data_IF_876190693755
#
_entry.id   IF_876190693755
#
_cell.length_a   1.000
_cell.length_b   1.000
_cell.length_c   1.000
_cell.angle_alpha   90.00
_cell.angle_beta   90.00
_cell.angle_gamma   90.00
#
_symmetry.space_group_name_H-M   'P 1'
#
loop_
_entity.id
_entity.type
_entity.pdbx_description
1 polymer ?
#
# COMPACT_ATOMS: atom_id res chain seq x y z
N UNK A 1 64.03 -16.04 -16.62
CA UNK A 1 64.21 -15.77 -17.88
C UNK A 1 62.91 -14.78 -18.81
N UNK A 2 62.27 -14.16 -19.19
CA UNK A 2 62.57 -13.79 -21.00
C UNK A 2 61.70 -14.86 -21.45
N UNK A 3 60.61 -14.10 -22.09
CA UNK A 3 60.19 -13.08 -22.76
C UNK A 3 58.63 -12.74 -22.72
N UNK A 4 58.50 -12.00 -22.78
CA UNK A 4 58.19 -10.80 -24.02
C UNK A 4 57.78 -10.64 -25.16
N UNK A 5 56.34 -10.29 -25.21
CA UNK A 5 55.71 -10.09 -26.37
C UNK A 5 54.40 -9.78 -26.07
N UNK A 6 53.95 -8.01 -26.36
CA UNK A 6 54.57 -7.43 -27.46
C UNK A 6 54.24 -5.72 -27.30
N UNK A 7 53.76 -4.80 -28.17
CA UNK A 7 53.74 -3.49 -28.53
C UNK A 7 52.33 -3.16 -29.25
N UNK A 8 51.57 -2.49 -28.69
CA UNK A 8 51.49 -0.70 -29.59
C UNK A 8 50.06 -0.25 -28.86
N UNK A 9 50.34 1.31 -28.75
CA UNK A 9 51.03 2.38 -29.50
C UNK A 9 49.90 3.18 -30.37
N UNK A 10 49.34 4.10 -30.09
CA UNK A 10 48.91 5.07 -30.67
C UNK A 10 48.31 6.45 -29.80
N UNK A 11 49.02 7.35 -29.95
CA UNK A 11 48.65 8.41 -28.83
C UNK A 11 47.47 9.16 -29.61
N UNK A 12 46.18 9.79 -28.75
CA UNK A 12 46.11 11.25 -29.42
C UNK A 12 44.65 10.97 -29.85
N UNK A 13 43.54 11.85 -29.41
CA UNK A 13 43.21 12.94 -29.80
C UNK A 13 41.95 13.45 -28.60
N UNK A 14 42.43 14.28 -28.12
CA UNK A 14 41.29 15.13 -26.81
C UNK A 14 39.90 16.00 -28.28
N UNK A 15 39.00 15.05 -27.33
CA UNK A 15 38.01 16.05 -27.50
C UNK A 15 36.61 16.43 -26.44
N UNK A 16 37.02 17.41 -26.23
CA UNK A 16 36.63 18.40 -25.12
C UNK A 16 34.82 17.89 -25.04
N UNK A 17 34.32 17.41 -24.41
CA UNK A 17 32.85 17.79 -24.73
C UNK A 17 32.29 19.09 -24.01
N UNK A 18 31.21 19.97 -24.63
CA UNK A 18 31.00 21.30 -24.29
C UNK A 18 30.04 21.20 -22.92
N UNK A 19 30.28 21.94 -21.78
CA UNK A 19 29.60 22.04 -20.83
C UNK A 19 28.24 23.21 -21.09
N UNK A 20 27.21 21.87 -21.13
CA UNK A 20 26.19 22.59 -21.72
C UNK A 20 25.49 23.44 -20.33
N UNK A 21 25.68 24.51 -20.09
CA UNK A 21 25.04 25.67 -18.75
C UNK A 21 23.60 25.55 -19.50
N UNK A 22 22.71 24.83 -18.33
CA UNK A 22 21.58 24.97 -18.79
C UNK A 22 20.80 27.39 -18.00
N UNK A 23 20.35 27.54 -18.91
CA UNK A 23 20.04 28.90 -18.50
C UNK A 23 19.08 28.48 -17.84
N UNK A 24 18.92 28.87 -16.25
CA UNK A 24 17.79 29.07 -15.63
C UNK A 24 17.30 30.27 -16.21
N UNK A 25 16.00 30.15 -16.81
CA UNK A 25 15.24 31.28 -17.05
C UNK A 25 14.21 31.87 -15.89
N UNK A 26 14.64 33.23 -15.07
CA UNK A 26 13.99 33.65 -13.93
C UNK A 26 12.45 33.33 -14.13
N UNK A 27 11.51 32.83 -13.48
CA UNK A 27 10.47 33.50 -13.25
C UNK A 27 10.44 34.81 -12.08
N UNK A 28 9.89 35.76 -12.95
CA UNK A 28 9.72 36.75 -12.59
C UNK A 28 7.86 37.12 -13.02
N UNK A 29 6.98 37.11 -12.13
CA UNK A 29 5.64 37.13 -12.34
C UNK A 29 4.79 36.85 -11.67
N UNK A 30 4.67 37.43 -10.63
CA UNK A 30 3.13 37.45 -9.78
C UNK A 30 2.07 38.20 -10.27
N UNK A 31 1.09 37.88 -10.97
CA UNK A 31 -0.24 38.04 -11.39
C UNK A 31 -1.67 37.48 -10.88
N UNK A 32 -1.88 37.99 -9.99
CA UNK A 32 -3.62 37.59 -9.53
C UNK A 32 -4.33 37.88 -10.94
N UNK A 33 -5.20 36.79 -11.53
CA UNK A 33 -5.70 36.98 -11.75
C UNK A 33 -6.98 35.60 -12.17
N UNK A 34 -8.00 36.24 -11.67
CA UNK A 34 -9.42 35.22 -11.62
C UNK A 34 -9.69 34.21 -12.12
N UNK A 35 -10.50 33.25 -11.49
CA UNK A 35 -11.32 31.76 -12.32
C UNK A 35 -12.63 32.85 -12.89
N UNK A 36 -12.48 32.55 -14.24
CA UNK A 36 -13.67 32.57 -15.28
C UNK A 36 -13.33 32.31 -16.24
N UNK A 37 -13.45 31.09 -16.99
CA UNK A 37 -13.16 30.88 -18.06
C UNK A 37 -14.63 29.86 -18.62
N UNK A 38 -15.46 30.57 -19.31
CA UNK A 38 -16.51 30.11 -20.18
C UNK A 38 -16.55 28.88 -21.18
N UNK A 39 -16.90 28.16 -20.56
CA UNK A 39 -16.88 26.70 -20.92
C UNK A 39 -17.24 26.92 -22.86
N UNK A 40 -17.02 26.64 -24.24
CA UNK A 40 -17.88 26.94 -25.20
C UNK A 40 -19.05 26.05 -25.43
N UNK A 41 -20.13 26.72 -25.50
CA UNK A 41 -21.59 26.19 -25.76
C UNK A 41 -21.54 25.47 -27.29
N UNK A 42 -21.82 23.81 -27.28
CA UNK A 42 -22.02 22.89 -28.26
C UNK A 42 -20.97 21.63 -28.35
N UNK A 43 -20.67 21.58 -27.09
CA UNK A 43 -19.94 19.80 -26.79
C UNK A 43 -21.52 19.15 -26.50
N UNK A 44 -22.27 17.78 -27.59
CA UNK A 44 -22.99 17.25 -27.01
C UNK A 44 -22.99 16.36 -25.59
N UNK A 45 -23.72 16.24 -25.09
CA UNK A 45 -23.67 15.46 -23.98
C UNK A 45 -22.93 14.23 -23.27
N UNK A 46 -22.15 13.89 -23.07
CA UNK A 46 -21.52 12.71 -23.05
C UNK A 46 -22.12 11.86 -22.37
N UNK A 47 -23.41 11.63 -22.54
CA UNK A 47 -24.35 10.35 -22.34
C UNK A 47 -24.17 8.95 -22.45
N UNK A 48 -23.73 8.56 -23.95
CA UNK A 48 -24.12 7.84 -24.90
C UNK A 48 -22.69 6.91 -25.17
N UNK A 49 -21.92 6.94 -24.09
CA UNK A 49 -20.63 5.96 -24.07
C UNK A 49 -21.39 4.77 -23.87
N UNK A 50 -21.88 3.34 -24.39
CA UNK A 50 -22.38 2.18 -24.10
C UNK A 50 -21.27 1.87 -22.90
N UNK A 51 -21.98 1.64 -21.63
CA UNK A 51 -20.97 1.22 -20.73
C UNK A 51 -20.97 -0.29 -21.08
N UNK A 52 -19.80 -0.66 -21.03
CA UNK A 52 -19.58 -2.45 -20.82
C UNK A 52 -19.97 -2.69 -19.35
N UNK A 53 -20.51 -4.47 -19.24
CA UNK A 53 -20.81 -4.22 -18.05
C UNK A 53 -19.59 -4.08 -16.91
N UNK A 54 -20.20 -3.49 -16.24
CA UNK A 54 -19.09 -3.50 -14.99
C UNK A 54 -18.33 -4.58 -14.15
N UNK A 55 -17.53 -5.03 -14.55
CA UNK A 55 -16.96 -6.58 -13.70
C UNK A 55 -16.32 -5.31 -12.30
N UNK A 56 -17.33 -5.89 -11.44
CA UNK A 56 -17.12 -5.11 -10.20
C UNK A 56 -15.70 -5.83 -9.79
N UNK A 57 -14.94 -4.56 -9.72
CA UNK A 57 -13.53 -4.53 -8.93
C UNK A 57 -13.22 -5.45 -8.14
N UNK A 58 -13.30 -6.52 -7.57
CA UNK A 58 -12.74 -7.15 -6.50
C UNK A 58 -11.23 -6.69 -5.80
N UNK A 59 -11.78 -6.47 -4.62
CA UNK A 59 -10.33 -5.81 -3.78
C UNK A 59 -9.46 -7.24 -3.67
N UNK A 60 -8.17 -6.76 -3.88
CA UNK A 60 -7.11 -7.69 -3.93
C UNK A 60 -7.11 -8.27 -2.32
N UNK A 61 -7.23 -6.95 -1.20
CA UNK A 61 -7.03 -7.61 0.37
C UNK A 61 -7.94 -8.31 0.63
N UNK A 62 -9.68 -8.55 -0.11
CA UNK A 62 -10.34 -9.57 0.27
C UNK A 62 -10.37 -10.87 0.01
N UNK A 63 -10.01 -11.31 -1.10
CA UNK A 63 -8.98 -12.33 -1.99
C UNK A 63 -7.47 -13.10 -1.10
N UNK A 64 -6.51 -11.69 -1.10
CA UNK A 64 -5.87 -12.20 -0.08
C UNK A 64 -5.75 -12.91 1.32
N UNK A 65 -7.44 -12.18 2.14
CA UNK A 65 -7.60 -12.56 3.51
C UNK A 65 -8.39 -13.80 3.24
N UNK A 66 -9.24 -13.69 2.28
CA UNK A 66 -10.06 -15.43 2.08
C UNK A 66 -9.04 -16.38 2.22
N UNK A 67 -8.10 -16.57 1.24
CA UNK A 67 -7.18 -17.50 0.95
C UNK A 67 -6.59 -17.83 2.23
N UNK A 68 -6.01 -16.63 2.99
CA UNK A 68 -4.66 -17.37 4.10
C UNK A 68 -5.34 -16.98 5.15
N UNK A 69 -6.37 -16.25 5.48
CA UNK A 69 -6.63 -15.90 6.96
C UNK A 69 -7.70 -16.45 7.65
N UNK A 70 -9.18 -16.38 6.59
CA UNK A 70 -10.50 -16.58 7.11
C UNK A 70 -10.34 -17.80 7.32
N UNK A 71 -9.99 -19.21 7.45
CA UNK A 71 -10.00 -20.45 7.45
C UNK A 71 -9.68 -20.28 9.51
N UNK A 72 -9.32 -19.16 9.97
CA UNK A 72 -8.75 -19.19 11.62
C UNK A 72 -9.45 -18.25 11.63
N UNK A 73 -9.60 -17.16 11.47
CA UNK A 73 -10.32 -15.78 11.73
C UNK A 73 -11.59 -15.62 10.93
N UNK A 74 -12.30 -16.18 10.49
CA UNK A 74 -13.47 -15.84 9.65
C UNK A 74 -13.35 -15.07 8.47
N UNK A 75 -14.40 -15.20 7.87
CA UNK A 75 -14.39 -14.62 6.66
C UNK A 75 -14.21 -12.75 6.85
N UNK A 76 -15.57 -12.45 8.29
CA UNK A 76 -14.58 -11.00 8.62
C UNK A 76 -14.26 -10.47 9.80
N UNK A 77 -12.86 -11.97 9.84
CA UNK A 77 -12.12 -11.37 10.58
C UNK A 77 -12.31 -11.47 12.31
N UNK A 78 -13.44 -11.99 12.51
CA UNK A 78 -13.68 -11.89 14.27
C UNK A 78 -13.43 -13.26 14.69
N UNK A 79 -12.25 -13.46 14.26
CA UNK A 79 -11.71 -15.18 15.23
C UNK A 79 -12.37 -16.34 14.96
N UNK A 80 -13.81 -16.24 14.58
CA UNK A 80 -14.38 -17.42 14.17
C UNK A 80 -14.84 -18.29 13.23
N UNK A 81 -12.91 -18.22 12.75
CA UNK A 81 -13.23 -19.45 11.33
C UNK A 81 -13.17 -20.59 11.59
N UNK A 82 -13.82 -21.48 10.47
CA UNK A 82 -14.36 -22.71 10.40
C UNK A 82 -12.93 -23.64 11.62
N UNK A 83 -11.47 -23.48 11.40
CA UNK A 83 -10.49 -24.08 12.89
C UNK A 83 -10.55 -23.83 13.96
N UNK A 84 -11.34 -22.42 14.42
CA UNK A 84 -11.25 -21.77 15.16
C UNK A 84 -11.84 -22.58 16.67
N UNK A 85 -12.61 -23.47 16.70
CA UNK A 85 -12.97 -23.81 17.76
C UNK A 85 -12.01 -25.44 17.98
N UNK A 86 -11.14 -25.88 17.20
CA UNK A 86 -10.14 -26.64 17.20
C UNK A 86 -8.92 -26.47 17.27
N UNK A 87 -8.51 -25.09 17.72
CA UNK A 87 -7.39 -24.84 17.94
C UNK A 87 -6.99 -24.55 19.36
N UNK A 88 -5.58 -24.60 20.20
CA UNK A 88 -5.69 -24.91 21.53
C UNK A 88 -5.68 -23.55 22.27
N UNK A 89 -5.69 -22.25 21.78
CA UNK A 89 -6.32 -20.69 21.63
C UNK A 89 -7.48 -20.52 20.84
N UNK A 90 -8.65 -19.19 21.12
CA UNK A 90 -9.34 -18.84 20.15
C UNK A 90 -8.97 -17.96 19.49
N UNK A 91 -8.14 -17.62 17.86
CA UNK A 91 -7.97 -16.63 17.63
C UNK A 91 -8.88 -15.19 18.04
N UNK A 92 -7.91 -14.16 18.16
CA UNK A 92 -8.57 -12.89 18.10
C UNK A 92 -9.49 -12.18 17.26
N UNK A 93 -10.18 -11.60 17.71
CA UNK A 93 -11.41 -10.58 16.81
C UNK A 93 -10.19 -9.21 16.23
N UNK A 94 -9.96 -9.78 15.03
CA UNK A 94 -8.89 -8.67 14.37
C UNK A 94 -9.43 -7.40 14.59
N UNK A 95 -10.47 -6.63 14.30
CA UNK A 95 -11.32 -5.63 14.15
C UNK A 95 -11.23 -5.15 15.90
N UNK A 96 -11.34 -5.69 16.72
CA UNK A 96 -11.18 -4.99 18.29
C UNK A 96 -10.21 -4.59 18.33
N UNK A 97 -9.14 -5.40 18.10
CA UNK A 97 -7.43 -5.51 18.47
C UNK A 97 -6.88 -4.40 17.55
N UNK A 98 -7.79 -3.70 16.70
CA UNK A 98 -6.96 -2.81 15.47
C UNK A 98 -7.21 -1.46 16.55
N UNK A 99 -7.70 -1.18 18.02
CA UNK A 99 -8.01 -0.39 19.38
C UNK A 99 -6.58 -0.37 20.22
N UNK A 100 -6.11 -1.99 20.22
CA UNK A 100 -4.83 -2.14 20.90
C UNK A 100 -3.57 -1.76 20.46
N UNK A 101 -3.87 -1.84 19.27
CA UNK A 101 -2.05 -1.58 18.31
C UNK A 101 -2.47 -1.16 16.70
N UNK A 102 -1.65 -0.37 16.71
CA UNK A 102 -1.51 0.21 15.05
C UNK A 102 -1.17 -0.14 14.12
N UNK A 103 -1.80 0.06 12.84
CA UNK A 103 -1.89 -0.98 11.62
C UNK A 103 -0.62 -1.31 11.73
N UNK A 104 0.70 -0.98 11.38
CA UNK A 104 2.13 -1.52 11.12
C UNK A 104 2.46 -2.15 12.40
N UNK A 105 1.93 -2.52 13.77
CA UNK A 105 2.69 -2.77 14.73
C UNK A 105 1.67 -4.26 14.42
N UNK A 106 0.57 -4.44 14.12
CA UNK A 106 -0.67 -5.30 13.57
C UNK A 106 -0.07 -6.06 12.31
N UNK A 107 0.37 -5.31 10.97
CA UNK A 107 1.00 -5.70 9.62
C UNK A 107 2.48 -6.53 10.50
N UNK A 108 3.41 -6.04 10.73
CA UNK A 108 3.92 -6.50 11.75
C UNK A 108 3.96 -8.01 12.26
N UNK A 109 3.22 -7.84 13.30
CA UNK A 109 2.60 -9.53 14.41
C UNK A 109 2.13 -10.61 13.29
N UNK A 110 1.30 -9.55 12.28
CA UNK A 110 0.67 -11.00 11.43
C UNK A 110 1.74 -11.61 10.17
N UNK A 111 2.94 -10.70 9.80
CA UNK A 111 3.82 -10.77 9.29
C UNK A 111 4.96 -12.10 9.65
N UNK A 112 5.10 -11.83 11.46
CA UNK A 112 6.44 -12.81 12.27
C UNK A 112 5.13 -13.71 12.55
N UNK A 113 3.88 -13.49 13.19
CA UNK A 113 3.18 -14.18 14.02
C UNK A 113 3.13 -14.41 15.24
N UNK A 114 2.70 -15.44 16.22
CA UNK A 114 2.59 -14.77 17.52
C UNK A 114 2.99 -16.12 17.76
N UNK A 115 4.49 -16.58 18.33
CA UNK A 115 4.44 -17.76 18.50
C UNK A 115 3.97 -18.19 19.88
N UNK A 116 3.24 -19.14 20.34
CA UNK A 116 3.45 -20.75 19.59
C UNK A 116 1.59 -20.58 18.92
N UNK A 117 0.94 -19.29 19.17
CA UNK A 117 -0.76 -19.14 18.81
C UNK A 117 -0.54 -19.29 17.18
N UNK A 118 -0.12 -18.20 16.77
CA UNK A 118 -0.60 -18.08 15.51
C UNK A 118 1.07 -18.30 14.48
N UNK A 119 0.99 -18.96 13.30
CA UNK A 119 2.38 -18.57 12.52
C UNK A 119 2.36 -17.64 11.93
N UNK A 120 3.81 -17.13 11.22
CA UNK A 120 3.63 -16.37 10.29
C UNK A 120 3.14 -16.47 8.91
N UNK A 121 2.84 -15.05 8.94
CA UNK A 121 2.11 -15.30 7.33
C UNK A 121 2.71 -16.40 6.54
N UNK A 122 2.06 -16.95 5.63
CA UNK A 122 3.01 -17.44 4.31
C UNK A 122 2.85 -16.33 2.79
N UNK A 123 2.53 -15.14 3.19
CA UNK A 123 2.35 -14.35 2.16
C UNK A 123 3.53 -13.04 2.25
N UNK A 124 3.41 -11.93 1.08
CA UNK A 124 4.73 -10.81 1.41
C UNK A 124 3.86 -9.66 2.56
N UNK A 125 4.90 -8.96 3.34
CA UNK A 125 4.38 -7.90 4.08
C UNK A 125 2.85 -6.86 3.13
N UNK A 126 3.39 -6.67 2.70
CA UNK A 126 2.51 -5.44 1.06
C UNK A 126 1.29 -6.56 1.34
N UNK A 127 1.42 -8.00 0.90
CA UNK A 127 -0.12 -8.55 0.97
C UNK A 127 -0.77 -8.45 2.73
N UNK A 128 -0.11 -8.79 3.45
CA UNK A 128 -0.23 -8.56 4.59
C UNK A 128 -1.05 -6.96 5.28
N UNK A 129 -0.64 -6.00 4.53
CA UNK A 129 -1.02 -4.93 4.90
C UNK A 129 -2.74 -4.57 4.00
N UNK A 130 -2.11 -5.37 2.38
CA UNK A 130 -3.76 -5.72 1.85
C UNK A 130 -4.82 -6.34 2.58
N UNK A 131 -4.30 -7.32 2.71
CA UNK A 131 -5.38 -7.88 3.70
C UNK A 131 -6.06 -7.37 5.13
N UNK A 132 -5.27 -6.92 5.94
CA UNK A 132 -5.69 -6.17 6.81
C UNK A 132 -6.79 -4.78 6.49
N UNK A 133 -6.31 -4.24 5.48
CA UNK A 133 -6.62 -3.04 4.86
C UNK A 133 -8.74 -3.42 4.30
N UNK A 134 -8.63 -4.56 4.19
CA UNK A 134 -9.53 -5.16 3.53
C UNK A 134 -10.75 -5.76 5.55
N UNK A 135 -10.02 -6.14 6.15
CA UNK A 135 -10.28 -6.19 7.39
C UNK A 135 -10.89 -4.80 8.18
N UNK A 136 -10.36 -3.44 7.98
CA UNK A 136 -10.31 -2.41 8.39
C UNK A 136 -11.42 -2.00 8.09
N UNK A 137 -11.84 -2.11 6.26
CA UNK A 137 -12.83 -1.58 5.57
C UNK A 137 -14.13 -2.32 6.16
N UNK A 138 -14.46 -3.38 6.64
CA UNK A 138 -15.54 -4.17 7.27
C UNK A 138 -15.83 -3.52 8.49
N UNK A 139 -15.19 -2.51 8.67
CA UNK A 139 -15.38 -2.07 10.44
C UNK A 139 -16.61 -0.61 10.22
N UNK A 140 -17.52 -0.35 10.40
CA UNK A 140 -18.09 0.52 10.62
C UNK A 140 -17.24 2.00 10.71
N UNK A 141 -17.75 3.00 9.43
CA UNK A 141 -16.89 4.37 9.82
C UNK A 141 -17.00 4.84 11.04
N UNK A 142 -18.07 5.05 12.22
CA UNK A 142 -18.20 5.41 13.20
C UNK A 142 -17.75 5.01 14.42
N UNK A 143 -17.24 3.35 14.33
CA UNK A 143 -16.51 2.53 14.77
C UNK A 143 -14.60 2.83 14.60
N UNK A 144 -14.25 2.84 13.52
CA UNK A 144 -12.83 2.76 12.88
C UNK A 144 -12.73 4.28 13.79
N UNK A 145 -13.48 5.56 13.75
CA UNK A 145 -13.00 6.66 14.50
C UNK A 145 -12.62 6.15 15.82
N UNK A 146 -13.43 5.59 16.41
CA UNK A 146 -12.93 5.17 18.09
C UNK A 146 -11.54 4.45 17.98
N UNK A 147 -12.21 3.54 17.19
CA UNK A 147 -10.64 2.69 17.14
C UNK A 147 -9.75 3.56 16.92
N UNK A 148 -9.18 4.85 15.89
CA UNK A 148 -8.58 5.82 15.81
C UNK A 148 -7.85 6.11 17.40
N UNK A 149 -9.24 7.02 17.65
CA UNK A 149 -8.75 7.60 19.10
C UNK A 149 -8.24 6.33 20.13
N UNK A 150 -8.43 5.57 20.56
CA UNK A 150 -8.02 4.15 20.81
C UNK A 150 -6.44 4.30 20.90
N UNK A 151 -5.93 3.84 19.39
CA UNK A 151 -4.50 4.02 18.68
C UNK A 151 -3.73 5.14 19.15
N UNK A 152 -4.65 6.32 19.37
CA UNK A 152 -3.75 7.69 19.63
C UNK A 152 -3.09 8.02 21.28
N UNK A 153 -4.43 7.68 21.87
CA UNK A 153 -3.83 7.17 23.36
C UNK A 153 -3.17 6.34 23.85
N UNK A 154 -3.09 4.83 23.50
CA UNK A 154 -2.15 4.24 23.82
C UNK A 154 -1.21 4.40 23.09
N UNK A 155 -0.76 4.71 22.23
CA UNK A 155 0.39 6.10 21.20
C UNK A 155 1.24 7.33 22.82
N UNK A 156 0.38 7.27 23.10
CA UNK A 156 0.96 8.79 24.28
C UNK A 156 1.45 7.96 25.89
N UNK A 157 0.82 6.33 25.64
CA UNK A 157 1.34 6.00 26.89
C UNK A 157 3.23 5.27 27.08
N UNK A 158 3.04 5.40 25.67
CA UNK A 158 4.72 4.75 25.39
C UNK A 158 5.89 5.62 24.67
#
# INVERSE_FOLDING_TARGET
>A
MKSRHTLSGTDGRASRLPSLTVVFVAFAGWASGSCSGEPPEGAPPASEALAAPAVAAVDPGKLLFEVNCATCHGAEGRGDGPMASSLPTQPANIREHFGDHSFEEMARRVTEGIPPTMPPAPIPPEEVRQALSYVWSLIPVSEQARLRALQELAAEEH
#
